data_IF_006047715412
#
_entry.id   IF_006047715412
#
_cell.length_a   1.000
_cell.length_b   1.000
_cell.length_c   1.000
_cell.angle_alpha   90.00
_cell.angle_beta   90.00
_cell.angle_gamma   90.00
#
_symmetry.space_group_name_H-M   'P 1'
#
loop_
_entity.id
_entity.type
_entity.pdbx_description
1 polymer ?
#
# COMPACT_ATOMS: atom_id res chain seq x y z
N UNK A 1 -14.87 32.33 18.13
CA UNK A 1 -15.08 31.50 17.36
C UNK A 1 -15.54 29.91 17.41
N UNK A 2 -14.85 29.37 18.53
CA UNK A 2 -15.37 27.72 18.94
C UNK A 2 -15.49 26.82 18.24
N UNK A 3 -16.13 25.71 18.14
CA UNK A 3 -16.13 24.59 17.18
C UNK A 3 -16.59 24.61 15.86
N UNK A 4 -16.00 24.55 14.57
CA UNK A 4 -16.38 24.65 13.13
C UNK A 4 -16.40 23.20 12.30
N UNK A 5 -17.41 22.97 11.99
CA UNK A 5 -17.54 21.51 10.46
C UNK A 5 -16.50 21.99 9.75
N UNK A 6 -15.58 21.42 9.58
CA UNK A 6 -14.42 20.47 8.70
C UNK A 6 -14.72 19.86 7.25
N UNK A 7 -15.55 18.90 7.96
CA UNK A 7 -15.78 17.83 6.78
C UNK A 7 -16.41 18.52 5.80
N UNK A 8 -15.81 17.87 4.49
CA UNK A 8 -16.60 17.65 2.98
C UNK A 8 -15.43 19.44 2.24
N UNK A 9 -15.18 20.31 3.66
CA UNK A 9 -14.40 21.41 2.70
C UNK A 9 -12.94 20.94 2.42
N UNK A 10 -12.34 22.30 1.58
CA UNK A 10 -11.17 22.06 1.43
C UNK A 10 -10.61 22.74 2.13
N UNK A 11 -9.08 22.88 2.36
CA UNK A 11 -8.29 23.59 3.17
C UNK A 11 -7.98 25.01 3.01
N UNK A 12 -8.50 25.78 1.80
CA UNK A 12 -8.93 27.19 1.47
C UNK A 12 -10.45 27.70 1.39
N UNK A 13 -11.09 26.80 1.70
CA UNK A 13 -12.87 26.93 2.03
C UNK A 13 -12.69 27.24 3.44
N UNK A 14 -11.94 26.57 4.25
CA UNK A 14 -12.06 26.89 5.68
C UNK A 14 -11.18 27.76 6.14
N UNK A 15 -9.97 28.20 5.31
CA UNK A 15 -9.12 29.19 5.55
C UNK A 15 -10.13 30.19 5.41
N UNK A 16 -10.90 30.79 4.19
CA UNK A 16 -11.59 31.93 4.16
C UNK A 16 -12.78 32.07 4.85
N UNK A 17 -13.40 30.93 5.74
CA UNK A 17 -14.08 30.46 6.68
C UNK A 17 -13.94 31.43 7.61
N UNK A 18 -12.71 31.17 8.39
CA UNK A 18 -12.63 31.15 9.54
C UNK A 18 -11.59 32.48 9.40
N UNK A 19 -11.08 33.21 8.57
CA UNK A 19 -10.64 34.61 8.61
C UNK A 19 -12.34 35.36 8.63
N UNK A 20 -13.36 35.33 7.57
CA UNK A 20 -14.67 35.56 7.72
C UNK A 20 -15.30 35.64 9.30
N UNK A 21 -15.66 34.77 9.92
CA UNK A 21 -15.76 34.49 11.19
C UNK A 21 -15.06 35.70 12.45
N UNK A 22 -13.50 35.39 12.26
CA UNK A 22 -12.55 35.92 13.03
C UNK A 22 -12.85 37.71 13.12
N UNK A 23 -12.86 38.28 11.41
CA UNK A 23 -13.11 39.28 10.99
C UNK A 23 -14.58 40.15 11.23
N UNK A 24 -15.86 39.41 11.31
CA UNK A 24 -17.09 39.84 11.88
C UNK A 24 -16.97 40.03 13.55
N UNK A 25 -16.36 39.67 14.35
CA UNK A 25 -16.29 39.83 15.58
C UNK A 25 -15.09 40.11 16.81
N UNK A 26 -13.79 39.75 15.52
CA UNK A 26 -12.62 39.84 16.85
C UNK A 26 -11.37 40.50 16.25
N UNK A 27 -11.43 40.40 15.14
CA UNK A 27 -10.14 40.78 14.37
C UNK A 27 -10.14 41.71 13.15
N UNK A 28 -9.23 43.11 12.69
CA UNK A 28 -9.32 43.81 11.83
C UNK A 28 -7.93 42.60 11.01
N UNK A 29 -8.89 42.22 9.75
CA UNK A 29 -7.82 41.94 8.51
C UNK A 29 -6.82 40.72 9.45
N UNK A 30 -7.75 39.01 9.71
CA UNK A 30 -7.06 38.25 9.70
C UNK A 30 -6.35 37.46 8.67
N UNK A 31 -5.04 37.08 9.28
CA UNK A 31 -4.86 36.26 8.41
C UNK A 31 -4.60 35.10 8.45
N UNK A 32 -5.02 34.13 8.16
CA UNK A 32 -4.97 32.57 8.59
C UNK A 32 -4.86 31.54 7.85
N UNK A 33 -3.76 30.66 8.11
CA UNK A 33 -2.96 29.69 7.30
C UNK A 33 -3.32 28.66 8.16
N UNK A 34 -3.79 27.07 7.24
CA UNK A 34 -4.26 26.28 8.11
C UNK A 34 -3.21 24.65 7.55
N UNK A 35 -2.93 24.16 8.67
CA UNK A 35 -2.18 22.94 8.25
C UNK A 35 -2.72 21.57 8.94
N UNK A 36 -3.05 20.69 7.66
CA UNK A 36 -3.54 19.68 8.24
C UNK A 36 -2.81 18.60 9.29
N UNK A 37 -2.68 18.36 10.38
CA UNK A 37 -1.72 17.85 11.05
C UNK A 37 -1.63 16.43 11.10
N UNK A 38 -2.51 15.86 10.60
CA UNK A 38 -2.91 14.26 10.53
C UNK A 38 -3.87 14.45 9.44
N UNK A 39 -3.53 13.73 7.88
CA UNK A 39 -4.82 13.28 6.84
C UNK A 39 -4.54 11.94 7.66
N UNK A 40 -5.79 11.74 8.04
CA UNK A 40 -6.13 10.01 8.27
C UNK A 40 -5.74 8.94 7.39
N UNK A 41 -3.99 8.89 7.28
CA UNK A 41 -3.57 8.44 6.04
C UNK A 41 -4.87 7.23 5.17
N UNK A 42 -5.18 7.33 4.08
CA UNK A 42 -5.82 6.28 3.45
C UNK A 42 -4.76 5.13 4.00
N UNK A 43 -5.76 3.80 4.09
CA UNK A 43 -5.24 2.32 4.40
C UNK A 43 -5.39 1.53 3.44
N UNK A 44 -4.47 1.01 2.99
CA UNK A 44 -4.55 -0.23 2.20
C UNK A 44 -4.06 -1.54 2.84
N UNK A 45 -4.81 -3.04 2.20
CA UNK A 45 -4.83 -4.13 3.18
C UNK A 45 -3.68 -4.35 1.90
N UNK A 46 -2.80 -5.06 2.21
CA UNK A 46 -1.35 -6.48 1.20
C UNK A 46 -1.49 -7.15 1.74
N UNK A 47 -1.81 -8.39 1.09
CA UNK A 47 -1.90 -9.48 1.49
C UNK A 47 -1.36 -10.45 0.33
N UNK A 48 -0.56 -11.99 0.50
CA UNK A 48 -0.48 -13.01 0.03
C UNK A 48 1.30 -13.03 0.09
N UNK A 49 1.56 -13.56 -0.96
CA UNK A 49 3.13 -14.28 -1.09
C UNK A 49 4.36 -12.44 -1.16
N UNK A 50 3.80 -11.94 -0.02
CA UNK A 50 4.87 -10.76 0.61
C UNK A 50 5.53 -10.81 1.60
N UNK A 51 7.06 -10.32 2.04
CA UNK A 51 7.60 -10.60 3.16
C UNK A 51 6.68 -9.87 4.36
N UNK A 52 6.02 -9.22 4.26
CA UNK A 52 5.03 -8.72 5.47
C UNK A 52 3.55 -8.44 5.31
N UNK A 53 3.04 -9.13 5.40
CA UNK A 53 1.77 -9.45 5.20
C UNK A 53 1.06 -8.15 6.14
N UNK A 54 -0.34 -7.48 5.82
CA UNK A 54 -0.92 -6.32 6.69
C UNK A 54 -1.09 -5.01 5.92
N UNK A 55 -2.15 -4.06 7.04
CA UNK A 55 -2.81 -3.43 6.64
C UNK A 55 -1.43 -1.94 7.12
N UNK A 56 -1.73 -1.36 5.96
CA UNK A 56 -0.45 -0.01 6.03
C UNK A 56 -1.27 1.48 5.16
N UNK A 57 -0.82 2.07 6.69
CA UNK A 57 -0.85 3.59 5.81
C UNK A 57 0.15 4.32 4.54
N UNK A 58 -0.85 4.95 3.89
CA UNK A 58 -0.57 5.18 2.58
C UNK A 58 -0.58 6.62 2.24
N UNK A 59 0.15 7.28 1.40
CA UNK A 59 -0.28 8.68 1.24
C UNK A 59 -0.88 8.85 0.22
N UNK A 60 -2.02 9.92 -0.28
CA UNK A 60 -3.14 10.10 -1.37
C UNK A 60 -2.29 9.65 -2.70
N UNK A 61 -1.10 9.89 -2.63
CA UNK A 61 -0.21 9.86 -4.53
C UNK A 61 0.55 8.51 -4.20
N UNK A 62 0.02 7.68 -3.61
CA UNK A 62 0.90 6.38 -3.11
C UNK A 62 0.25 5.27 -4.60
N UNK A 63 1.35 4.24 -4.90
CA UNK A 63 1.53 3.73 -6.14
C UNK A 63 1.14 2.29 -5.54
N UNK A 64 1.17 1.31 -6.57
CA UNK A 64 1.51 -0.28 -6.28
C UNK A 64 2.42 -0.81 -5.92
N UNK A 65 3.41 -0.35 -6.68
CA UNK A 65 5.26 0.09 -6.20
C UNK A 65 5.47 -0.18 -4.73
N UNK A 66 4.70 1.47 -4.25
CA UNK A 66 4.69 1.64 -2.94
C UNK A 66 4.28 0.80 -1.80
N UNK A 67 3.28 0.41 -2.37
CA UNK A 67 2.63 -1.00 -1.29
C UNK A 67 3.34 -1.83 -1.08
N UNK A 68 3.85 -2.51 -2.26
CA UNK A 68 4.52 -3.62 -2.41
C UNK A 68 6.12 -3.28 -1.41
N UNK A 69 6.53 -1.93 -1.46
CA UNK A 69 7.57 -1.76 -0.59
C UNK A 69 7.46 -1.78 0.70
N UNK A 70 6.24 -1.34 1.18
CA UNK A 70 5.82 -1.30 2.42
C UNK A 70 5.65 -2.25 2.95
N UNK A 71 5.13 -3.33 2.14
CA UNK A 71 5.07 -4.91 2.96
C UNK A 71 6.45 -5.76 2.08
N UNK A 72 7.75 -4.87 2.38
CA UNK A 72 9.23 -5.43 1.97
C UNK A 72 9.32 -6.17 1.43
N UNK A 73 8.20 -6.02 0.21
CA UNK A 73 8.31 -6.96 -0.89
C UNK A 73 7.99 -7.97 -1.23
N UNK A 74 8.30 -8.99 -2.40
CA UNK A 74 7.73 -10.57 -2.47
C UNK A 74 8.40 -11.32 -1.52
N UNK A 75 7.65 -12.28 -1.02
CA UNK A 75 8.54 -13.27 -0.81
C UNK A 75 8.98 -14.12 -1.35
N UNK A 76 9.97 -15.46 -1.03
CA UNK A 76 10.61 -16.34 -1.97
C UNK A 76 9.41 -16.67 -3.12
N UNK A 77 8.30 -17.35 -3.04
CA UNK A 77 7.44 -17.70 -3.79
C UNK A 77 6.18 -16.65 -4.28
N UNK A 78 6.31 -15.81 -3.80
CA UNK A 78 5.73 -14.49 -4.95
C UNK A 78 5.57 -14.82 -6.14
N UNK A 79 4.69 -14.64 -7.00
CA UNK A 79 4.18 -14.03 -8.31
C UNK A 79 3.98 -12.37 -8.46
N UNK A 80 5.28 -12.04 -9.31
CA UNK A 80 5.23 -10.83 -9.28
C UNK A 80 4.48 -10.53 -10.83
N UNK A 81 3.95 -11.07 -11.16
CA UNK A 81 3.18 -11.34 -12.51
C UNK A 81 1.52 -11.16 -12.16
N UNK A 82 1.43 -11.73 -11.16
CA UNK A 82 0.44 -11.90 -10.55
C UNK A 82 -0.29 -11.27 -9.46
N UNK A 83 -0.03 -9.93 -9.44
CA UNK A 83 -0.73 -8.91 -8.74
C UNK A 83 -1.80 -8.56 -8.80
N UNK A 84 -2.49 -8.72 -7.97
CA UNK A 84 -4.57 -8.19 -8.00
C UNK A 84 -4.16 -6.89 -7.12
N UNK A 85 -5.11 -6.46 -7.72
CA UNK A 85 -5.62 -4.96 -7.15
C UNK A 85 -7.16 -5.62 -6.85
N UNK A 86 -8.03 -5.03 -5.89
CA UNK A 86 -9.32 -5.13 -5.68
C UNK A 86 -9.80 -3.92 -5.31
N UNK A 87 -10.67 -3.25 -5.48
CA UNK A 87 -11.12 -1.65 -5.13
C UNK A 87 -12.51 -2.16 -5.22
N UNK A 88 -13.73 -1.08 -4.05
CA UNK A 88 -14.24 -1.06 -4.14
C UNK A 88 -15.03 0.13 -4.55
N UNK A 89 -15.55 0.44 -5.69
CA UNK A 89 -16.48 2.32 -5.71
C UNK A 89 -17.77 2.10 -6.18
N UNK A 90 -18.19 2.62 -4.92
CA UNK A 90 -19.59 2.36 -4.76
C UNK A 90 -20.47 1.18 -4.37
N UNK A 91 -20.91 0.37 -5.27
CA UNK A 91 -21.68 -0.75 -5.19
C UNK A 91 -21.03 -2.05 -5.97
N UNK A 92 -20.18 -1.66 -6.44
CA UNK A 92 -18.92 -2.33 -7.94
C UNK A 92 -18.12 -2.75 -7.17
N UNK A 93 -17.36 -3.93 -7.42
CA UNK A 93 -15.93 -4.58 -6.99
C UNK A 93 -15.15 -4.47 -8.53
N UNK A 94 -14.23 -4.10 -8.19
CA UNK A 94 -13.35 -3.34 -9.50
C UNK A 94 -11.95 -4.65 -9.42
N UNK A 95 -11.71 -5.50 -10.01
CA UNK A 95 -10.65 -6.18 -10.13
C UNK A 95 -9.33 -5.79 -11.07
N UNK A 96 -8.17 -6.01 -10.87
CA UNK A 96 -7.06 -5.42 -11.72
C UNK A 96 -6.13 -6.55 -11.80
N UNK A 97 -5.39 -6.83 -12.61
CA UNK A 97 -4.01 -7.94 -12.47
C UNK A 97 -3.05 -7.04 -13.05
N UNK A 98 -1.94 -6.54 -12.34
CA UNK A 98 -0.73 -5.92 -12.72
C UNK A 98 0.62 -7.01 -12.99
N UNK A 99 1.04 -6.88 -13.66
CA UNK A 99 2.34 -7.33 -14.00
C UNK A 99 3.65 -6.40 -13.12
N UNK A 100 4.40 -6.85 -11.80
CA UNK A 100 4.97 -5.60 -11.49
C UNK A 100 6.57 -5.57 -12.19
N UNK A 101 6.90 -7.04 -12.67
CA UNK A 101 8.50 -6.98 -13.39
C UNK A 101 7.88 -5.74 -14.57
N UNK A 102 7.15 -5.78 -15.39
CA UNK A 102 6.62 -4.87 -16.54
C UNK A 102 6.49 -3.61 -15.61
N UNK A 103 5.89 -3.60 -15.20
CA UNK A 103 6.05 -2.05 -14.52
C UNK A 103 7.38 -1.59 -13.86
N UNK A 104 8.37 -2.31 -13.32
CA UNK A 104 9.63 -2.39 -13.15
C UNK A 104 10.57 -2.08 -14.24
N UNK A 105 10.29 -2.86 -14.77
CA UNK A 105 10.92 -2.68 -16.10
C UNK A 105 10.68 -1.45 -17.23
N UNK A 106 9.24 -0.70 -16.73
CA UNK A 106 9.36 0.42 -17.80
C UNK A 106 7.79 0.34 -18.68
N UNK A 107 7.48 -1.16 -18.75
CA UNK A 107 7.12 -1.62 -19.64
C UNK A 107 5.43 -0.97 -19.55
N UNK A 108 4.78 -1.35 -18.21
CA UNK A 108 3.69 -0.76 -18.02
C UNK A 108 3.54 -0.05 -16.89
N UNK A 109 2.40 1.00 -16.68
CA UNK A 109 2.45 2.22 -16.04
C UNK A 109 2.12 1.30 -14.12
N UNK A 110 2.93 2.00 -13.25
CA UNK A 110 2.90 1.87 -12.28
C UNK A 110 1.11 2.57 -11.72
N UNK A 111 0.32 1.36 -11.61
CA UNK A 111 -1.16 2.27 -11.12
C UNK A 111 -0.95 2.90 -9.98
N UNK A 112 -1.83 4.44 -9.52
CA UNK A 112 -2.01 4.60 -8.13
C UNK A 112 -3.16 3.52 -7.60
N UNK A 113 -3.12 3.46 -6.27
CA UNK A 113 -3.48 2.78 -5.13
C UNK A 113 -4.34 3.85 -4.62
N UNK A 114 -6.07 3.38 -3.76
CA UNK A 114 -6.55 4.53 -2.87
C UNK A 114 -6.76 3.89 -1.86
N UNK A 115 -7.33 4.60 -0.71
CA UNK A 115 -7.72 3.98 0.56
C UNK A 115 -9.10 2.94 0.08
N UNK A 116 -8.96 1.36 1.24
CA UNK A 116 -9.69 0.45 1.28
C UNK A 116 -9.28 -0.47 -0.24
N UNK A 117 -8.12 -0.16 -0.96
CA UNK A 117 -7.33 -1.27 -1.68
C UNK A 117 -7.40 -2.08 -0.92
N UNK A 118 -7.28 -3.62 -1.54
CA UNK A 118 -7.02 -5.23 -0.89
C UNK A 118 -5.60 -4.89 -2.39
N UNK A 119 -4.14 -5.33 -1.84
CA UNK A 119 -3.42 -6.11 -3.29
C UNK A 119 -3.14 -6.72 -2.49
N UNK A 120 -3.53 -8.22 -3.39
CA UNK A 120 -3.30 -9.76 -3.02
C UNK A 120 -2.14 -10.05 -3.83
N UNK A 121 -0.89 -10.90 -3.29
CA UNK A 121 -0.10 -11.47 -4.44
C UNK A 121 -0.22 -13.29 -4.04
N UNK A 122 -0.28 -13.53 -5.35
CA UNK A 122 -0.68 -15.34 -5.03
C UNK A 122 1.29 -15.93 -5.75
N UNK A 123 0.83 -16.98 -5.39
CA UNK A 123 2.27 -17.74 -5.20
C UNK A 123 2.48 -18.80 -6.62
N UNK A 124 3.55 -18.23 -6.94
CA UNK A 124 4.64 -18.66 -8.48
C UNK A 124 4.76 -20.18 -7.85
N UNK A 125 4.08 -20.63 -8.80
CA UNK A 125 3.90 -22.37 -8.64
C UNK A 125 5.23 -22.85 -9.14
N UNK A 126 6.24 -22.47 -9.76
CA UNK A 126 7.32 -22.87 -10.23
C UNK A 126 8.47 -22.56 -8.87
N UNK A 127 8.33 -21.24 -8.71
CA UNK A 127 9.29 -21.07 -7.32
C UNK A 127 8.93 -21.66 -6.48
N UNK A 128 7.85 -22.62 -5.47
CA UNK A 128 7.02 -23.35 -4.69
C UNK A 128 8.10 -24.88 -5.12
N UNK A 129 7.90 -25.12 -6.50
CA UNK A 129 8.79 -26.37 -6.66
C UNK A 129 10.12 -26.28 -6.74
N UNK A 130 10.88 -25.16 -6.91
CA UNK A 130 11.90 -25.29 -6.98
C UNK A 130 13.00 -24.74 -5.80
N UNK A 131 11.86 -24.60 -4.83
CA UNK A 131 12.48 -24.19 -3.28
C UNK A 131 11.86 -25.48 -2.50
N UNK A 132 11.10 -26.12 -2.57
CA UNK A 132 10.91 -27.31 -2.11
C UNK A 132 11.95 -28.46 -2.53
N UNK A 133 12.54 -28.21 -4.23
CA UNK A 133 13.69 -29.08 -4.14
C UNK A 133 15.15 -28.73 -3.75
N UNK A 134 14.88 -27.71 -3.41
CA UNK A 134 16.33 -27.08 -3.15
C UNK A 134 16.53 -27.14 -1.08
N UNK A 135 15.10 -28.18 -0.92
CA UNK A 135 14.84 -28.00 0.59
C UNK A 135 15.50 -29.61 0.66
N UNK A 136 14.90 -30.47 -0.76
CA UNK A 136 15.22 -32.14 -0.10
C UNK A 136 16.80 -32.52 -0.44
N UNK A 137 17.37 -31.76 -1.19
CA UNK A 137 18.49 -31.54 -1.42
C UNK A 137 19.42 -31.35 -0.51
N UNK A 138 18.74 -30.13 0.66
CA UNK A 138 19.81 -29.87 1.44
C UNK A 138 19.40 -30.70 2.20
N UNK A 139 18.49 -31.56 2.84
CA UNK A 139 18.45 -32.39 3.81
C UNK A 139 19.32 -33.39 3.79
N UNK A 140 19.19 -34.34 2.27
CA UNK A 140 19.79 -34.96 1.70
C UNK A 140 21.43 -34.64 2.14
N UNK A 141 21.98 -33.93 1.28
CA UNK A 141 23.47 -33.18 1.74
C UNK A 141 23.87 -33.26 3.39
N UNK A 142 23.23 -32.79 3.96
CA UNK A 142 23.21 -33.03 5.88
C UNK A 142 23.01 -34.36 6.19
N UNK A 143 22.21 -35.31 5.96
CA UNK A 143 22.02 -36.53 6.40
C UNK A 143 23.62 -37.58 5.91
N UNK A 144 23.98 -37.31 4.57
CA UNK A 144 25.07 -37.77 3.91
C UNK A 144 26.29 -37.18 5.29
N UNK A 145 26.61 -35.65 5.47
CA UNK A 145 27.59 -35.69 6.32
C UNK A 145 27.14 -36.14 7.45
N UNK A 146 26.77 -36.15 8.25
CA UNK A 146 26.33 -37.04 9.47
C UNK A 146 26.49 -38.70 9.07
N UNK A 147 26.31 -39.55 8.48
CA UNK A 147 26.72 -41.09 8.05
C UNK A 147 28.13 -41.03 7.88
N UNK A 148 28.68 -40.08 7.74
CA UNK A 148 30.34 -40.13 7.10
C UNK A 148 31.23 -39.83 8.53
N UNK A 149 30.88 -39.30 9.63
CA UNK A 149 31.61 -38.95 10.70
C UNK A 149 31.83 -40.47 11.66
N UNK A 150 32.84 -41.26 11.97
CA UNK A 150 32.89 -42.26 12.16
C UNK A 150 33.01 -42.23 14.16
#
# INVERSE_FOLDING_TARGET
>A
IGTMTAAGKTVRQLEKEIETAYGEKYLQSPDVTIFVKESIGQRITVDGEVNKAGIYPVSSSASLLDAIALAGGFNPVGDAGKVFVYRNVGQNKLVANYNVEEIRAGKNRNPRIYGGDVVVVFASKSKIAMNNLKDALGLASSAARIAVIP
#
